data_IF_493566465122
#
_entry.id   IF_493566465122
#
_cell.length_a   1.000
_cell.length_b   1.000
_cell.length_c   1.000
_cell.angle_alpha   90.00
_cell.angle_beta   90.00
_cell.angle_gamma   90.00
#
_symmetry.space_group_name_H-M   'P 1'
#
loop_
_entity.id
_entity.type
_entity.pdbx_description
1 polymer ?
#
# COMPACT_ATOMS: atom_id res chain seq x y z
N UNK A 1 20.25 92.31 30.88
CA UNK A 1 19.77 91.21 32.05
C UNK A 1 20.67 89.91 31.33
N UNK A 2 21.62 89.21 31.87
CA UNK A 2 22.23 88.04 31.50
C UNK A 2 21.93 86.80 31.99
N UNK A 3 21.49 85.64 30.77
CA UNK A 3 21.37 84.42 31.48
C UNK A 3 22.59 83.85 30.65
N UNK A 4 23.48 82.76 31.87
CA UNK A 4 24.29 82.57 31.30
C UNK A 4 24.38 81.08 30.68
N UNK A 5 24.88 80.55 29.93
CA UNK A 5 24.73 79.09 29.01
C UNK A 5 25.42 78.20 29.45
N UNK A 6 25.21 77.28 30.51
CA UNK A 6 25.83 76.42 30.77
C UNK A 6 26.45 75.11 30.05
N UNK A 7 27.43 74.90 29.82
CA UNK A 7 27.98 73.80 28.62
C UNK A 7 27.65 72.80 29.33
N UNK A 8 27.01 72.13 28.91
CA UNK A 8 27.02 70.12 29.42
C UNK A 8 27.13 69.26 28.39
N UNK A 9 28.50 68.62 28.53
CA UNK A 9 28.67 67.46 27.99
C UNK A 9 27.60 66.16 27.63
N UNK A 10 27.53 66.04 26.31
CA UNK A 10 26.59 64.68 26.45
C UNK A 10 27.55 63.66 26.15
N UNK A 11 27.75 62.78 27.20
CA UNK A 11 28.13 61.42 27.02
C UNK A 11 27.70 60.84 25.94
N UNK A 12 27.68 60.19 24.64
CA UNK A 12 26.94 59.18 23.84
C UNK A 12 26.99 58.00 24.49
N UNK A 13 26.67 57.39 25.19
CA UNK A 13 25.89 56.30 25.35
C UNK A 13 25.61 55.16 24.28
N UNK A 14 26.20 54.62 24.08
CA UNK A 14 26.59 53.96 22.49
C UNK A 14 25.29 52.45 23.12
N UNK A 15 24.21 52.76 22.89
CA UNK A 15 23.04 51.34 23.42
C UNK A 15 23.28 50.27 22.31
N UNK A 16 24.12 49.19 22.71
CA UNK A 16 24.07 48.09 21.81
C UNK A 16 22.76 47.39 22.12
N UNK A 17 21.92 47.36 21.31
CA UNK A 17 19.92 47.00 20.95
C UNK A 17 20.67 45.50 20.12
N UNK A 18 20.54 44.46 20.89
CA UNK A 18 20.86 43.41 21.11
C UNK A 18 19.21 42.84 20.20
N UNK A 19 19.46 42.59 18.94
CA UNK A 19 18.03 42.43 18.65
C UNK A 19 18.25 40.57 18.75
N UNK A 20 17.28 40.19 19.83
CA UNK A 20 17.05 39.01 20.05
C UNK A 20 16.12 39.08 18.97
N UNK A 21 16.59 37.87 17.76
CA UNK A 21 15.37 37.69 16.83
C UNK A 21 15.24 36.80 17.43
N UNK A 22 14.17 36.66 18.22
CA UNK A 22 13.23 35.46 18.90
C UNK A 22 12.73 34.50 16.81
N UNK A 23 13.51 33.45 16.42
CA UNK A 23 12.76 33.23 15.29
C UNK A 23 11.56 32.20 16.37
N UNK A 24 10.66 32.35 15.61
CA UNK A 24 9.78 31.68 15.86
C UNK A 24 9.38 30.55 15.04
N UNK A 25 10.69 29.59 15.64
CA UNK A 25 10.39 27.88 14.78
C UNK A 25 9.38 27.74 15.21
N UNK A 26 8.45 27.97 14.19
CA UNK A 26 6.85 27.03 13.71
C UNK A 26 7.62 25.96 13.29
N UNK A 27 6.90 24.86 14.87
CA UNK A 27 7.48 23.47 14.08
C UNK A 27 6.31 22.81 13.04
N UNK A 28 6.76 23.29 11.87
CA UNK A 28 7.04 22.53 10.55
C UNK A 28 7.52 20.90 10.29
N UNK A 29 6.85 20.20 11.43
CA UNK A 29 7.57 18.88 11.49
C UNK A 29 6.76 18.38 10.07
N UNK A 30 7.36 19.06 8.47
CA UNK A 30 6.86 18.58 7.58
C UNK A 30 8.22 18.58 6.66
N UNK A 31 9.68 17.69 7.62
CA UNK A 31 10.75 17.85 6.59
C UNK A 31 10.95 16.80 5.46
N UNK A 32 9.60 16.32 4.71
CA UNK A 32 9.65 15.63 3.96
C UNK A 32 10.53 15.62 2.63
N UNK A 33 10.61 14.88 1.75
CA UNK A 33 12.18 14.86 0.72
C UNK A 33 11.33 15.72 -0.30
N UNK A 34 11.82 16.69 -0.64
CA UNK A 34 12.02 17.70 -2.08
C UNK A 34 13.22 17.65 -2.35
N UNK A 35 13.36 17.03 -3.92
CA UNK A 35 14.69 17.22 -4.38
C UNK A 35 14.97 15.95 -5.63
N UNK A 36 16.20 15.76 -6.31
CA UNK A 36 16.40 14.47 -7.22
C UNK A 36 17.01 13.47 -6.55
N UNK A 37 16.87 12.48 -6.34
CA UNK A 37 17.28 11.15 -5.68
C UNK A 37 17.58 10.55 -6.72
N UNK A 38 18.57 9.38 -6.33
CA UNK A 38 19.37 8.69 -7.24
C UNK A 38 19.68 7.15 -6.50
N UNK A 39 20.48 6.36 -7.02
CA UNK A 39 20.82 4.92 -6.15
C UNK A 39 22.12 5.59 -5.77
N UNK A 40 23.38 6.53 -6.38
CA UNK A 40 24.04 6.50 -6.00
C UNK A 40 25.43 6.09 -6.65
N UNK A 41 24.75 5.17 -7.90
CA UNK A 41 26.18 4.38 -8.73
C UNK A 41 26.15 5.45 -9.82
N UNK A 42 25.84 6.43 -9.86
CA UNK A 42 25.76 6.74 -11.34
C UNK A 42 25.01 6.56 -12.20
N UNK A 43 23.97 5.88 -12.37
CA UNK A 43 23.34 5.21 -13.41
C UNK A 43 22.07 5.69 -12.97
N UNK A 44 21.58 5.91 -13.99
CA UNK A 44 20.60 7.30 -14.23
C UNK A 44 19.16 6.32 -14.37
N UNK A 45 18.78 4.95 -13.86
CA UNK A 45 18.16 4.04 -14.32
C UNK A 45 17.28 4.25 -12.48
N UNK A 46 17.88 4.09 -11.94
CA UNK A 46 17.29 4.38 -9.90
C UNK A 46 16.97 5.99 -10.05
N UNK A 47 16.71 6.81 -10.65
CA UNK A 47 16.64 8.25 -10.29
C UNK A 47 15.39 8.82 -10.45
N UNK A 48 14.75 9.70 -9.79
CA UNK A 48 13.31 10.30 -9.77
C UNK A 48 13.79 11.86 -9.14
N UNK A 49 12.91 13.09 -9.43
CA UNK A 49 12.76 13.99 -8.92
C UNK A 49 11.07 13.61 -8.01
N UNK A 50 11.18 14.38 -6.88
CA UNK A 50 10.07 14.15 -5.87
C UNK A 50 9.96 15.45 -5.64
N UNK A 51 8.68 16.21 -5.77
CA UNK A 51 8.15 17.59 -5.27
C UNK A 51 7.08 17.26 -4.16
N UNK A 52 6.66 17.56 -3.40
CA UNK A 52 5.58 18.10 -2.82
C UNK A 52 4.74 18.99 -2.35
N UNK A 53 3.87 18.84 -2.66
CA UNK A 53 2.76 19.93 -2.43
C UNK A 53 2.50 20.63 -0.40
N UNK A 54 1.83 21.37 -0.67
CA UNK A 54 1.56 22.08 1.01
C UNK A 54 0.74 21.04 1.85
N UNK A 55 0.30 19.84 1.30
CA UNK A 55 -0.42 18.89 1.37
C UNK A 55 0.19 17.67 2.15
N UNK A 56 1.51 17.72 1.59
CA UNK A 56 2.45 16.55 1.55
C UNK A 56 2.45 15.35 0.06
N UNK A 57 1.39 15.50 -0.57
CA UNK A 57 1.28 14.94 -1.45
C UNK A 57 2.71 14.82 -2.85
N UNK A 58 2.97 13.78 -2.91
CA UNK A 58 4.57 13.88 -4.03
C UNK A 58 4.11 13.58 -5.19
N UNK A 59 4.89 14.71 -5.97
CA UNK A 59 4.68 14.73 -7.26
C UNK A 59 6.06 14.02 -7.65
N UNK A 60 6.09 12.98 -9.00
CA UNK A 60 7.25 12.00 -9.21
C UNK A 60 7.87 11.76 -10.48
N UNK A 61 7.88 12.75 -11.00
CA UNK A 61 9.05 12.63 -12.00
C UNK A 61 10.51 11.71 -12.79
N UNK A 62 9.87 11.03 -13.67
CA UNK A 62 11.38 10.11 -14.14
C UNK A 62 11.28 9.94 -15.64
N UNK A 63 12.64 9.39 -15.86
CA UNK A 63 12.72 9.28 -17.64
C UNK A 63 12.71 8.20 -17.87
N UNK A 64 12.17 6.63 -16.62
CA UNK A 64 11.70 5.16 -17.24
C UNK A 64 10.86 4.75 -15.86
N UNK A 65 10.25 3.47 -16.17
CA UNK A 65 9.51 3.33 -15.30
C UNK A 65 9.96 2.55 -14.02
N UNK A 66 11.60 2.34 -13.84
CA UNK A 66 12.27 2.37 -12.68
C UNK A 66 12.59 3.41 -12.30
N UNK A 67 12.52 4.56 -12.75
CA UNK A 67 12.68 5.74 -11.92
C UNK A 67 11.33 6.05 -11.18
N UNK A 68 10.23 5.89 -11.78
CA UNK A 68 8.64 6.60 -11.05
C UNK A 68 8.83 5.38 -9.87
N UNK A 69 8.89 4.27 -10.35
CA UNK A 69 8.86 2.99 -8.84
C UNK A 69 9.97 3.78 -7.88
N UNK A 70 10.86 4.02 -8.11
CA UNK A 70 11.99 4.47 -7.26
C UNK A 70 11.43 5.45 -6.37
N UNK A 71 11.14 6.64 -7.18
CA UNK A 71 10.42 7.76 -6.52
C UNK A 71 9.12 7.51 -5.37
N UNK A 72 8.06 6.52 -5.91
CA UNK A 72 6.96 5.97 -5.52
C UNK A 72 7.17 5.39 -4.01
N UNK A 73 8.35 4.62 -4.09
CA UNK A 73 8.89 3.65 -2.94
C UNK A 73 9.51 4.18 -2.16
N UNK A 74 11.04 5.39 -2.31
CA UNK A 74 11.14 6.31 -1.50
C UNK A 74 10.39 7.08 -0.49
N UNK A 75 9.47 7.81 -1.79
CA UNK A 75 8.31 8.59 -0.81
C UNK A 75 7.43 8.06 0.09
N UNK A 76 6.77 6.93 -0.61
CA UNK A 76 6.01 6.27 0.16
C UNK A 76 6.64 5.49 1.59
N UNK A 77 7.66 5.25 1.63
CA UNK A 77 8.66 4.59 3.14
C UNK A 77 9.03 5.44 3.83
N UNK A 78 9.33 6.88 3.58
CA UNK A 78 9.15 8.37 4.17
C UNK A 78 7.66 8.58 5.05
N UNK A 79 6.65 8.37 4.42
CA UNK A 79 5.51 8.71 5.37
C UNK A 79 4.97 7.13 5.57
N UNK A 80 5.32 6.18 5.39
CA UNK A 80 4.24 4.94 5.79
C UNK A 80 5.19 3.36 6.03
N UNK A 81 6.63 3.79 5.96
CA UNK A 81 7.78 2.40 6.28
C UNK A 81 7.05 1.55 7.36
N UNK A 82 6.63 1.42 8.95
CA UNK A 82 5.78 0.98 9.84
C UNK A 82 4.91 -0.09 8.85
N UNK A 83 4.02 0.98 8.31
CA UNK A 83 2.78 -0.39 8.00
C UNK A 83 3.06 -0.97 6.86
N UNK A 84 4.02 -0.52 5.97
CA UNK A 84 4.25 -1.12 4.33
C UNK A 84 5.36 -2.52 4.82
N UNK A 85 5.89 -2.50 5.98
CA UNK A 85 6.91 -3.57 6.40
C UNK A 85 6.01 -4.21 7.44
N UNK A 86 5.15 -4.02 8.14
CA UNK A 86 4.14 -4.95 8.99
C UNK A 86 3.47 -5.79 8.03
N UNK A 87 2.90 -5.03 7.24
CA UNK A 87 2.11 -6.19 5.78
C UNK A 87 2.91 -6.90 4.80
N UNK A 88 3.94 -6.61 5.01
CA UNK A 88 4.90 -7.70 4.36
C UNK A 88 5.51 -8.64 5.21
N UNK A 89 5.47 -8.42 6.30
CA UNK A 89 5.84 -9.96 7.61
C UNK A 89 4.44 -10.54 7.32
N UNK A 90 3.23 -10.10 7.40
CA UNK A 90 2.57 -10.99 7.53
C UNK A 90 2.25 -11.64 5.78
N UNK A 91 2.41 -10.76 5.12
CA UNK A 91 1.95 -11.50 3.53
C UNK A 91 3.45 -12.73 3.13
N UNK A 92 4.44 -12.80 4.27
CA UNK A 92 5.18 -13.57 3.95
C UNK A 92 5.25 -15.05 5.35
N UNK A 93 4.08 -14.61 5.75
CA UNK A 93 3.62 -15.93 6.70
C UNK A 93 4.89 -15.88 7.91
N UNK A 94 5.02 -14.42 8.14
CA UNK A 94 6.14 -14.18 9.64
C UNK A 94 5.54 -13.60 10.51
N UNK A 95 4.45 -13.46 10.83
CA UNK A 95 3.38 -12.77 11.83
C UNK A 95 4.26 -13.19 13.39
N UNK A 96 3.85 -13.91 13.19
CA UNK A 96 4.50 -14.55 14.66
C UNK A 96 5.69 -14.79 15.30
N UNK A 97 6.65 -14.90 14.21
CA UNK A 97 7.94 -14.62 14.55
C UNK A 97 8.31 -13.16 14.94
N UNK A 98 7.88 -11.94 14.52
CA UNK A 98 8.04 -10.57 14.58
C UNK A 98 7.30 -10.05 15.64
N UNK A 99 6.26 -10.24 15.56
CA UNK A 99 4.72 -9.11 15.80
C UNK A 99 4.32 -9.98 17.00
N UNK A 100 5.12 -10.35 17.78
CA UNK A 100 4.44 -11.08 19.07
C UNK A 100 3.10 -11.42 19.33
N UNK A 101 2.64 -10.90 20.16
CA UNK A 101 1.17 -11.62 21.00
C UNK A 101 0.27 -10.81 19.36
N UNK A 102 0.10 -10.44 17.96
CA UNK A 102 -1.03 -9.87 17.39
C UNK A 102 -0.24 -10.55 16.15
N UNK A 103 0.58 -11.51 16.15
CA UNK A 103 0.80 -12.52 14.62
C UNK A 103 -0.26 -13.43 15.25
N UNK A 104 -0.30 -13.98 14.22
CA UNK A 104 -1.30 -15.00 13.70
C UNK A 104 -0.93 -16.68 12.89
N UNK A 105 -1.21 -17.45 14.21
CA UNK A 105 -0.51 -19.02 13.27
C UNK A 105 -1.26 -19.21 12.11
N UNK A 106 -2.51 -19.08 11.92
CA UNK A 106 -3.31 -19.59 10.80
C UNK A 106 -3.06 -19.03 9.59
N UNK A 107 -2.87 -17.57 9.87
CA UNK A 107 -2.05 -16.61 8.40
C UNK A 107 -0.91 -16.72 8.18
N UNK A 108 0.00 -16.90 9.17
CA UNK A 108 1.35 -17.19 8.53
C UNK A 108 1.48 -18.88 7.88
N UNK A 109 0.78 -19.47 8.25
CA UNK A 109 0.54 -21.03 7.50
C UNK A 109 -0.30 -21.05 6.42
N UNK A 110 -1.35 -19.99 6.15
CA UNK A 110 -1.79 -19.89 4.95
C UNK A 110 -0.70 -19.07 4.09
N UNK A 111 -0.64 -17.99 4.26
CA UNK A 111 0.41 -17.11 3.83
C UNK A 111 1.71 -17.80 3.13
N UNK A 112 2.67 -18.85 3.53
CA UNK A 112 3.34 -19.47 3.56
C UNK A 112 3.05 -20.58 2.21
N UNK A 113 2.06 -20.98 2.51
CA UNK A 113 1.56 -21.88 1.31
C UNK A 113 0.99 -21.08 -0.06
N UNK A 114 0.33 -19.94 0.56
CA UNK A 114 -0.33 -19.36 -0.58
C UNK A 114 0.53 -18.44 -1.55
N UNK A 115 1.75 -17.78 -0.68
CA UNK A 115 2.52 -17.35 -1.23
C UNK A 115 4.05 -17.62 -1.77
N UNK A 116 3.78 -19.43 -2.29
CA UNK A 116 4.90 -20.00 -2.69
C UNK A 116 5.71 -19.16 -3.44
N UNK A 117 7.40 -19.95 -3.36
CA UNK A 117 8.59 -19.08 -4.54
C UNK A 117 7.63 -19.29 -6.03
N UNK A 118 7.07 -20.70 -6.13
CA UNK A 118 6.84 -20.87 -7.48
C UNK A 118 5.42 -19.60 -8.13
N UNK A 119 4.70 -19.43 -7.17
CA UNK A 119 3.63 -18.66 -7.29
C UNK A 119 3.70 -17.19 -7.59
N UNK A 120 4.69 -16.81 -6.98
CA UNK A 120 5.43 -15.34 -7.09
C UNK A 120 6.00 -15.13 -8.64
N UNK A 121 7.03 -16.30 -8.62
CA UNK A 121 7.53 -16.69 -9.87
C UNK A 121 6.68 -16.55 -11.39
N UNK A 122 6.00 -17.14 -11.32
CA UNK A 122 4.41 -17.21 -12.12
C UNK A 122 3.57 -15.68 -12.16
N UNK A 123 3.55 -15.45 -11.42
CA UNK A 123 2.78 -14.50 -11.34
C UNK A 123 3.92 -13.24 -12.14
N UNK A 124 5.12 -12.63 -11.93
CA UNK A 124 5.71 -11.84 -12.00
C UNK A 124 6.18 -11.83 -13.35
N UNK A 125 6.20 -12.99 -14.15
CA UNK A 125 6.70 -14.09 -15.27
C UNK A 125 5.21 -13.11 -16.63
N UNK A 126 4.23 -13.14 -15.94
CA UNK A 126 2.59 -12.70 -16.65
C UNK A 126 2.93 -11.21 -17.05
N UNK A 127 3.29 -10.05 -15.87
CA UNK A 127 3.54 -8.49 -16.25
C UNK A 127 3.78 -8.50 -17.22
N UNK A 128 4.12 -7.39 -18.00
CA UNK A 128 4.40 -6.51 -18.63
C UNK A 128 5.64 -6.06 -18.26
N UNK A 129 6.87 -5.77 -18.96
CA UNK A 129 8.53 -5.48 -18.80
C UNK A 129 8.30 -3.94 -18.01
N UNK A 130 7.02 -3.11 -18.35
CA UNK A 130 7.41 -1.85 -17.60
C UNK A 130 6.51 -1.78 -16.18
N UNK A 131 6.04 -2.84 -15.93
CA UNK A 131 5.22 -3.39 -14.75
C UNK A 131 6.38 -3.77 -13.69
N UNK A 132 6.89 -4.68 -14.54
CA UNK A 132 8.36 -5.62 -13.33
C UNK A 132 8.96 -4.26 -13.08
N UNK A 133 9.45 -3.35 -14.21
CA UNK A 133 10.42 -2.31 -13.52
C UNK A 133 10.32 -1.24 -12.69
N UNK A 134 8.99 -0.99 -12.39
CA UNK A 134 8.33 -0.15 -11.85
C UNK A 134 8.20 -0.67 -10.57
N UNK A 135 8.08 -2.26 -10.30
CA UNK A 135 8.20 -2.90 -8.99
C UNK A 135 9.45 -3.13 -8.70
N UNK A 136 10.48 -3.38 -9.35
CA UNK A 136 11.74 -3.37 -9.13
C UNK A 136 12.84 -2.49 -8.46
N UNK A 137 11.80 -0.80 -9.17
CA UNK A 137 11.98 0.67 -9.05
C UNK A 137 11.86 0.62 -7.29
N UNK A 138 10.65 0.41 -6.88
CA UNK A 138 9.55 0.40 -5.90
C UNK A 138 10.58 -0.32 -4.63
N UNK A 139 11.01 -0.94 -4.69
CA UNK A 139 11.99 -1.76 -3.81
C UNK A 139 13.09 -0.97 -3.68
N UNK A 140 13.48 -0.70 -4.38
CA UNK A 140 14.81 -0.39 -4.70
C UNK A 140 14.54 1.55 -3.84
N UNK A 141 13.81 2.11 -4.11
CA UNK A 141 13.48 3.36 -3.37
C UNK A 141 13.39 3.24 -1.95
N UNK A 142 12.42 2.12 -1.56
CA UNK A 142 11.66 1.69 -0.14
C UNK A 142 13.71 1.95 0.72
N UNK A 143 14.56 1.02 0.09
CA UNK A 143 15.39 0.53 0.85
C UNK A 143 16.51 1.59 0.90
N UNK A 144 16.53 2.52 -0.04
CA UNK A 144 16.91 3.92 -0.55
C UNK A 144 16.93 4.78 0.81
N UNK A 145 15.58 5.11 1.35
CA UNK A 145 15.23 5.43 1.92
C UNK A 145 15.45 4.89 3.62
N UNK A 146 15.51 3.43 3.99
CA UNK A 146 15.75 3.02 4.52
C UNK A 146 17.49 3.59 5.06
N UNK A 147 18.11 3.14 4.01
CA UNK A 147 20.01 3.43 4.52
C UNK A 147 19.88 4.89 4.94
N UNK A 148 19.01 5.58 4.23
CA UNK A 148 19.63 7.17 4.02
C UNK A 148 18.81 7.44 5.75
N UNK A 149 17.72 6.99 6.17
CA UNK A 149 17.10 7.54 7.17
C UNK A 149 17.60 6.41 8.60
N UNK A 150 18.11 5.23 8.69
CA UNK A 150 18.49 4.45 9.29
C UNK A 150 17.39 4.04 10.17
N UNK A 151 17.34 2.53 10.37
CA UNK A 151 16.52 1.97 11.12
C UNK A 151 16.35 2.46 12.04
N UNK A 152 17.27 2.97 13.07
CA UNK A 152 17.30 3.60 14.76
C UNK A 152 16.83 4.55 14.39
N UNK A 153 16.31 5.84 13.64
CA UNK A 153 16.40 7.12 13.71
C UNK A 153 14.36 7.19 13.12
N UNK A 154 14.20 6.05 12.78
CA UNK A 154 12.55 5.89 12.57
C UNK A 154 11.91 6.01 13.92
N UNK A 155 10.87 7.83 13.96
CA UNK A 155 10.52 7.98 14.85
C UNK A 155 8.97 7.62 15.28
N UNK A 156 8.70 6.86 14.07
CA UNK A 156 7.52 5.88 14.36
C UNK A 156 7.44 4.87 15.59
N UNK A 157 6.60 5.00 16.35
CA UNK A 157 7.05 4.57 17.84
C UNK A 157 6.02 2.56 17.37
N UNK A 158 5.51 2.42 16.17
CA UNK A 158 4.94 1.27 16.14
C UNK A 158 5.82 0.51 15.34
N UNK A 159 7.18 0.95 14.76
CA UNK A 159 8.36 0.28 14.41
C UNK A 159 9.71 0.62 14.63
N UNK A 160 9.62 1.47 15.42
CA UNK A 160 10.81 1.91 16.07
C UNK A 160 12.11 1.41 16.57
N UNK A 161 13.22 0.96 15.69
CA UNK A 161 14.40 -0.13 15.91
C UNK A 161 13.57 -1.74 15.62
N UNK A 162 12.88 -1.49 15.54
CA UNK A 162 11.79 -3.32 14.62
C UNK A 162 13.04 -4.10 13.53
N UNK A 163 13.59 -5.28 14.25
CA UNK A 163 13.75 -5.75 13.35
C UNK A 163 13.41 -6.42 12.18
N UNK A 164 11.94 -6.17 11.62
CA UNK A 164 11.27 -6.59 10.80
C UNK A 164 11.33 -5.43 9.85
N UNK A 165 11.66 -4.25 9.79
CA UNK A 165 11.86 -2.86 9.32
C UNK A 165 13.41 -3.09 8.64
N UNK A 166 13.24 -3.39 7.54
CA UNK A 166 14.44 -4.14 6.87
C UNK A 166 14.40 -3.74 5.19
N UNK A 167 15.80 -3.97 4.79
CA UNK A 167 15.43 -4.02 3.09
C UNK A 167 14.54 -4.95 2.50
N UNK A 168 13.72 -4.24 1.64
CA UNK A 168 12.81 -5.68 0.97
C UNK A 168 12.93 -5.73 -0.34
N UNK A 169 13.03 -6.56 -1.25
CA UNK A 169 13.12 -7.20 -2.77
C UNK A 169 11.70 -7.15 -3.97
N UNK A 170 11.81 -6.87 -4.52
CA UNK A 170 10.92 -7.37 -5.62
C UNK A 170 9.73 -8.51 -5.35
N UNK A 171 10.42 -9.97 -4.74
CA UNK A 171 10.10 -10.82 -4.45
C UNK A 171 8.81 -10.62 -2.66
N UNK A 172 9.42 -9.74 -2.14
CA UNK A 172 8.20 -9.47 -0.92
C UNK A 172 7.54 -8.12 -1.44
N UNK A 173 7.24 -7.85 -2.52
CA UNK A 173 6.55 -6.76 -2.92
C UNK A 173 5.33 -7.97 -3.87
N UNK A 174 5.83 -9.04 -4.32
CA UNK A 174 4.89 -10.20 -4.67
C UNK A 174 4.23 -10.77 -3.72
N UNK A 175 4.79 -11.13 -2.62
CA UNK A 175 4.13 -11.61 -1.36
C UNK A 175 2.41 -10.71 -1.47
N UNK A 176 3.17 -9.73 -0.76
CA UNK A 176 2.15 -8.27 -0.58
C UNK A 176 1.03 -8.48 -1.67
N UNK A 177 1.38 -8.39 -2.81
CA UNK A 177 0.13 -8.37 -4.16
C UNK A 177 -0.48 -9.47 -3.75
N UNK A 178 0.18 -10.97 -3.76
CA UNK A 178 -0.41 -11.84 -3.68
C UNK A 178 -1.83 -12.21 -2.36
N UNK A 179 -0.99 -11.27 -1.25
CA UNK A 179 -2.13 -10.84 -0.16
C UNK A 179 -3.45 -9.42 -0.39
N UNK A 180 -2.94 -8.75 -1.61
CA UNK A 180 -3.79 -8.01 -1.73
C UNK A 180 -5.21 -8.43 -2.56
N UNK A 181 -4.25 -9.30 -3.85
CA UNK A 181 -5.86 -10.06 -4.52
C UNK A 181 -6.71 -10.78 -4.03
N UNK A 182 -6.29 -11.62 -2.95
CA UNK A 182 -7.00 -12.34 -2.01
C UNK A 182 -8.54 -11.56 -1.43
N UNK A 183 -8.00 -10.25 -1.90
CA UNK A 183 -9.24 -9.59 -1.03
C UNK A 183 -10.67 -9.26 -1.59
N UNK A 184 -11.06 -10.06 -2.78
CA UNK A 184 -12.50 -10.24 -3.49
C UNK A 184 -12.66 -11.58 -3.55
N UNK A 185 -11.83 -12.28 -3.00
CA UNK A 185 -12.33 -13.85 -2.65
C UNK A 185 -11.73 -14.44 -1.47
N UNK A 186 -10.43 -15.52 -1.50
CA UNK A 186 -10.01 -16.06 -0.22
C UNK A 186 -10.01 -15.15 0.78
N UNK A 187 -9.79 -14.30 0.86
CA UNK A 187 -9.42 -13.49 2.12
C UNK A 187 -9.98 -14.02 3.26
N UNK A 188 -11.92 -14.33 3.74
CA UNK A 188 -12.41 -14.84 4.27
C UNK A 188 -12.61 -15.63 4.50
N UNK A 189 -11.59 -16.89 3.75
CA UNK A 189 -10.87 -18.74 4.40
C UNK A 189 -9.78 -19.10 4.52
N UNK A 190 -8.52 -17.71 4.58
CA UNK A 190 -7.58 -17.94 5.02
C UNK A 190 -7.31 -18.73 6.67
N UNK A 191 -8.24 -18.51 7.61
CA UNK A 191 -8.09 -19.57 8.89
C UNK A 191 -9.20 -20.79 8.53
N UNK A 192 -10.25 -20.75 7.98
CA UNK A 192 -10.46 -22.49 7.40
C UNK A 192 -9.64 -22.72 6.70
N UNK A 193 -9.05 -22.59 5.63
CA UNK A 193 -8.10 -23.16 5.10
C UNK A 193 -6.62 -24.14 5.70
N UNK A 194 -6.26 -22.76 6.72
CA UNK A 194 -4.91 -23.29 7.30
C UNK A 194 -5.02 -24.46 8.05
N UNK A 195 -6.41 -24.32 9.23
CA UNK A 195 -6.77 -25.77 9.41
C UNK A 195 -7.66 -26.55 9.54
N UNK A 196 -7.48 -26.78 7.77
CA UNK A 196 -8.29 -27.96 7.23
C UNK A 196 -7.66 -29.17 7.26
N UNK A 197 -8.41 -30.19 7.89
CA UNK A 197 -7.69 -31.27 8.30
C UNK A 197 -8.35 -32.59 7.46
N UNK A 198 -7.74 -33.57 6.65
CA UNK A 198 -8.65 -34.64 5.70
C UNK A 198 -9.78 -34.94 6.93
N UNK A 199 -10.59 -35.40 6.58
CA UNK A 199 -12.05 -36.00 6.94
C UNK A 199 -11.16 -37.76 7.13
N UNK A 200 -11.31 -37.58 8.09
CA UNK A 200 -11.21 -39.16 9.14
C UNK A 200 -12.52 -39.80 8.37
N UNK A 201 -12.50 -40.66 7.71
CA UNK A 201 -13.64 -41.72 7.56
C UNK A 201 -13.59 -42.67 8.71
N UNK A 202 -14.71 -42.00 9.94
CA UNK A 202 -15.05 -43.30 11.09
C UNK A 202 -14.42 -44.30 9.68
N UNK A 203 -13.93 -45.77 10.20
CA UNK A 203 -13.95 -46.52 9.60
C UNK A 203 -15.28 -47.40 9.22
N UNK A 204 -15.46 -47.56 8.02
CA UNK A 204 -15.48 -48.50 7.76
C UNK A 204 -14.53 -49.94 7.18
N UNK A 205 -14.32 -50.47 8.51
CA UNK A 205 -13.95 -51.86 8.24
C UNK A 205 -14.62 -52.52 7.70
N UNK A 206 -14.48 -53.13 5.61
CA UNK A 206 -15.37 -53.60 5.59
C UNK A 206 -15.65 -53.64 3.57
N UNK A 207 -14.87 -53.92 3.06
CA UNK A 207 -15.13 -54.43 1.39
C UNK A 207 -14.77 -53.47 0.67
N UNK A 208 -13.76 -53.44 0.07
CA UNK A 208 -13.22 -52.81 -1.26
C UNK A 208 -14.68 -53.36 -2.03
N UNK A 209 -15.43 -52.14 -2.54
CA UNK A 209 -15.85 -51.88 -4.12
C UNK A 209 -15.51 -50.28 -4.70
N UNK A 210 -14.71 -50.41 -5.23
CA UNK A 210 -14.15 -49.32 -6.28
C UNK A 210 -15.42 -48.83 -7.14
N UNK A 211 -16.24 -47.70 -6.55
CA UNK A 211 -17.22 -47.62 -7.36
C UNK A 211 -16.72 -46.43 -8.48
N UNK A 212 -16.45 -46.92 -9.71
CA UNK A 212 -16.79 -46.11 -10.84
C UNK A 212 -17.32 -44.80 -10.39
N UNK A 213 -17.25 -43.44 -9.89
CA UNK A 213 -18.09 -42.64 -10.57
C UNK A 213 -18.41 -42.51 -11.98
N UNK A 214 -19.36 -42.98 -12.96
CA UNK A 214 -19.40 -42.56 -13.84
C UNK A 214 -20.84 -41.28 -13.71
N UNK A 215 -20.07 -40.13 -13.98
CA UNK A 215 -20.31 -39.04 -14.10
C UNK A 215 -20.90 -38.78 -15.53
N UNK A 216 -22.61 -39.26 -15.09
CA UNK A 216 -23.72 -38.74 -16.01
C UNK A 216 -24.37 -37.25 -16.12
N UNK A 217 -24.15 -36.44 -16.67
CA UNK A 217 -24.74 -35.17 -16.55
C UNK A 217 -26.64 -34.92 -16.66
N UNK A 218 -26.82 -34.62 -15.46
CA UNK A 218 -28.47 -34.93 -15.05
C UNK A 218 -28.44 -33.59 -14.32
N UNK A 219 -29.11 -32.62 -15.43
CA UNK A 219 -29.59 -31.25 -15.21
C UNK A 219 -31.02 -31.32 -13.96
N UNK A 220 -30.74 -31.40 -12.54
CA UNK A 220 -31.63 -30.98 -11.53
C UNK A 220 -30.85 -30.61 -10.41
N UNK A 221 -30.27 -29.61 -10.41
CA UNK A 221 -30.11 -28.92 -8.41
C UNK A 221 -31.42 -28.51 -7.89
N UNK A 222 -32.08 -29.46 -7.60
CA UNK A 222 -32.84 -29.29 -6.42
C UNK A 222 -32.06 -28.06 -5.13
N UNK A 223 -32.77 -27.39 -4.02
CA UNK A 223 -32.66 -26.59 -3.72
C UNK A 223 -31.92 -27.44 -2.28
N UNK A 224 -33.10 -28.76 -2.35
CA UNK A 224 -32.31 -29.94 -1.49
C UNK A 224 -30.99 -30.04 -1.24
N UNK A 225 -30.65 -30.56 -2.46
CA UNK A 225 -29.32 -31.22 -2.51
C UNK A 225 -28.19 -30.03 -2.36
N UNK A 226 -28.42 -29.27 -2.05
CA UNK A 226 -27.72 -28.00 -1.85
C UNK A 226 -27.24 -27.78 -0.32
N UNK A 227 -28.41 -28.35 0.13
CA UNK A 227 -28.51 -27.99 1.83
C UNK A 227 -27.84 -29.25 2.16
N UNK A 228 -27.65 -30.67 1.34
CA UNK A 228 -26.59 -31.85 1.74
C UNK A 228 -25.26 -31.50 1.96
N UNK A 229 -24.69 -31.09 1.10
CA UNK A 229 -23.41 -30.47 0.70
C UNK A 229 -23.28 -29.74 1.99
N UNK A 230 -24.08 -29.10 2.69
CA UNK A 230 -23.42 -27.78 3.58
C UNK A 230 -23.24 -28.78 5.52
N UNK A 231 -24.07 -29.59 5.58
CA UNK A 231 -24.01 -30.45 6.60
C UNK A 231 -22.74 -31.03 7.10
N UNK A 232 -22.00 -31.01 6.13
CA UNK A 232 -20.25 -31.63 6.47
C UNK A 232 -19.08 -30.35 7.18
N UNK A 233 -19.57 -29.11 6.87
CA UNK A 233 -18.84 -28.36 6.95
C UNK A 233 -19.79 -27.08 8.09
N UNK A 234 -19.52 -27.29 9.06
CA UNK A 234 -20.03 -26.36 10.16
C UNK A 234 -19.03 -24.69 10.23
N UNK A 235 -20.04 -24.14 8.08
CA UNK A 235 -19.10 -22.80 8.02
C UNK A 235 -20.34 -22.16 8.39
N UNK A 236 -20.04 -21.27 10.15
CA UNK A 236 -20.34 -20.30 10.37
C UNK A 236 -20.26 -19.32 9.61
N UNK A 237 -21.85 -18.76 8.64
CA UNK A 237 -21.52 -17.73 7.62
C UNK A 237 -21.39 -16.32 8.63
N UNK A 238 -22.22 -16.62 9.74
CA UNK A 238 -22.01 -15.14 10.75
C UNK A 238 -20.40 -14.60 10.89
N UNK A 239 -19.63 -15.02 10.89
CA UNK A 239 -18.00 -15.16 10.91
C UNK A 239 -17.31 -14.38 9.38
N UNK A 240 -18.11 -14.65 8.61
CA UNK A 240 -17.73 -13.90 7.07
C UNK A 240 -17.52 -12.15 7.54
N UNK A 241 -16.65 -11.73 8.40
CA UNK A 241 -16.53 -10.44 8.57
C UNK A 241 -16.40 -9.68 6.94
N UNK A 242 -17.74 -9.83 6.18
CA UNK A 242 -17.76 -8.18 5.28
C UNK A 242 -17.20 -7.81 5.24
N UNK A 243 -16.14 -7.41 5.71
CA UNK A 243 -15.48 -5.56 6.35
C UNK A 243 -16.78 -4.71 5.47
N UNK A 244 -17.06 -3.72 6.18
CA UNK A 244 -17.84 -2.50 5.92
C UNK A 244 -17.13 -1.99 4.90
N UNK A 245 -15.94 -2.29 3.80
CA UNK A 245 -16.30 -1.49 2.94
C UNK A 245 -16.95 -2.15 2.26
N UNK A 246 -17.02 -0.43 1.08
CA UNK A 246 -17.30 -0.57 -0.26
C UNK A 246 -16.97 0.17 -0.81
N UNK A 247 -17.73 1.05 -1.98
CA UNK A 247 -17.49 2.12 -3.12
C UNK A 247 -18.71 2.53 -3.77
N UNK A 248 -18.87 4.03 -4.34
CA UNK A 248 -19.97 4.41 -4.92
C UNK A 248 -18.74 5.19 -6.33
N UNK A 249 -19.37 5.04 -7.30
CA UNK A 249 -18.75 6.02 -8.42
C UNK A 249 -19.91 6.17 -9.10
N UNK A 250 -20.01 7.68 -9.54
CA UNK A 250 -20.52 8.14 -11.14
C UNK A 250 -20.08 8.79 -11.85
N UNK A 251 -20.22 8.60 -12.90
CA UNK A 251 -19.97 8.84 -13.82
C UNK A 251 -20.53 9.44 -14.96
N UNK A 252 -20.44 11.09 -14.84
CA UNK A 252 -21.23 12.07 -15.99
C UNK A 252 -20.67 12.31 -16.98
N UNK A 253 -21.52 12.26 -18.19
CA UNK A 253 -20.72 12.68 -19.70
C UNK A 253 -21.00 14.12 -20.20
N UNK A 254 -20.34 14.37 -21.15
CA UNK A 254 -20.54 16.01 -21.23
C UNK A 254 -22.13 16.48 -21.95
N UNK A 255 -23.10 15.88 -22.29
CA UNK A 255 -24.15 16.18 -22.31
C UNK A 255 -25.12 16.31 -20.97
N UNK A 256 -24.78 15.64 -20.01
CA UNK A 256 -25.50 16.16 -18.49
C UNK A 256 -24.82 17.02 -17.94
N UNK A 257 -22.86 17.44 -17.60
CA UNK A 257 -22.16 18.39 -17.48
C UNK A 257 -22.41 19.69 -17.70
N UNK A 258 -23.21 19.33 -19.13
CA UNK A 258 -22.64 21.27 -19.70
C UNK A 258 -21.22 21.73 -20.26
N UNK A 259 -20.37 20.69 -19.94
CA UNK A 259 -19.28 21.38 -20.31
C UNK A 259 -18.93 20.72 -21.26
N UNK A 260 -17.35 20.85 -22.27
CA UNK A 260 -17.08 19.37 -23.37
C UNK A 260 -16.29 18.10 -22.70
N UNK A 261 -16.42 18.10 -21.11
CA UNK A 261 -15.50 17.15 -20.43
C UNK A 261 -16.86 16.30 -19.71
N UNK A 262 -16.18 14.74 -19.71
CA UNK A 262 -16.85 14.58 -18.29
C UNK A 262 -16.27 14.62 -16.94
N UNK A 263 -17.51 14.24 -16.13
CA UNK A 263 -16.48 14.21 -14.50
C UNK A 263 -17.17 13.07 -14.10
N UNK A 264 -15.57 12.31 -13.17
CA UNK A 264 -15.84 11.21 -12.38
C UNK A 264 -16.18 11.87 -10.96
N UNK A 265 -17.20 10.98 -10.19
CA UNK A 265 -16.98 11.50 -8.57
C UNK A 265 -16.98 10.09 -8.48
N UNK A 266 -15.66 9.56 -7.73
CA UNK A 266 -15.43 8.03 -6.87
C UNK A 266 -15.04 8.47 -5.30
N UNK A 267 -15.96 8.05 -4.76
CA UNK A 267 -15.86 7.76 -3.06
C UNK A 267 -15.43 6.49 -2.79
N UNK A 268 -14.59 5.98 -2.51
CA UNK A 268 -14.07 4.98 -1.97
C UNK A 268 -14.26 4.57 -0.51
N UNK A 269 -14.68 3.95 0.49
CA UNK A 269 -14.84 3.78 1.45
C UNK A 269 -14.18 2.09 1.86
N UNK A 270 -12.94 2.73 1.97
CA UNK A 270 -11.52 1.86 2.30
C UNK A 270 -11.17 2.04 3.84
N UNK A 271 -10.43 1.09 4.71
CA UNK A 271 -9.88 1.62 6.13
C UNK A 271 -8.73 2.14 5.89
N UNK A 272 -8.33 3.14 6.76
CA UNK A 272 -7.02 4.27 6.91
C UNK A 272 -6.04 3.57 7.86
N UNK A 273 -6.39 1.94 7.70
CA UNK A 273 -5.30 1.37 8.27
C UNK A 273 -5.02 -0.09 7.27
N UNK A 274 -3.95 -0.40 7.55
CA UNK A 274 -3.54 -1.85 6.80
C UNK A 274 -3.33 -1.42 5.20
N UNK A 275 -3.29 -3.04 4.63
CA UNK A 275 -2.65 -2.98 3.35
C UNK A 275 -3.72 -2.36 2.26
N UNK A 276 -4.94 -2.43 2.72
CA UNK A 276 -6.17 -1.26 1.97
C UNK A 276 -6.26 0.25 1.79
N UNK A 277 -5.22 0.73 2.61
CA UNK A 277 -4.92 2.17 3.11
C UNK A 277 -4.25 2.62 1.78
N UNK A 278 -4.84 3.53 1.04
CA UNK A 278 -4.91 4.57 0.03
C UNK A 278 -3.44 6.02 0.07
N UNK A 279 -3.10 5.76 -0.56
CA UNK A 279 -1.52 6.82 -0.76
C UNK A 279 -1.89 7.91 -1.94
N UNK A 280 -2.20 8.68 -2.01
CA UNK A 280 -1.94 9.98 -2.55
C UNK A 280 -0.69 9.99 -3.94
N UNK A 281 -0.72 10.25 -4.95
CA UNK A 281 0.57 10.41 -5.70
C UNK A 281 0.35 10.83 -7.25
N UNK A 282 1.29 11.46 -7.73
CA UNK A 282 1.30 12.26 -9.13
C UNK A 282 2.48 11.24 -9.87
N UNK A 283 2.40 11.27 -10.72
CA UNK A 283 3.41 10.19 -11.84
C UNK A 283 3.81 11.30 -13.09
N UNK A 284 4.66 11.21 -13.56
CA UNK A 284 4.97 12.21 -14.57
C UNK A 284 6.68 11.13 -15.40
N UNK A 285 6.62 10.45 -16.66
CA UNK A 285 7.30 9.84 -17.33
C UNK A 285 7.08 10.70 -19.06
N UNK A 286 7.89 11.67 -18.93
CA UNK A 286 7.26 12.52 -20.15
C UNK A 286 7.24 12.34 -21.54
N UNK A 287 6.43 12.77 -21.84
CA UNK A 287 5.65 11.53 -23.61
C UNK A 287 5.22 10.40 -23.13
N UNK A 288 4.95 10.03 -22.00
CA UNK A 288 4.35 8.57 -22.06
C UNK A 288 3.58 8.44 -21.32
N UNK A 289 3.64 8.83 -20.15
CA UNK A 289 2.71 8.94 -18.64
C UNK A 289 2.60 10.42 -17.92
N UNK A 290 1.62 10.51 -17.33
CA UNK A 290 1.18 12.02 -16.57
C UNK A 290 -0.35 11.67 -16.19
N UNK A 291 -0.05 10.76 -14.95
CA UNK A 291 -1.51 10.19 -14.08
C UNK A 291 -0.91 10.60 -12.63
N UNK A 292 -1.99 11.23 -12.21
CA UNK A 292 -2.81 11.64 -10.60
C UNK A 292 -3.42 10.49 -10.24
N UNK A 293 -3.33 10.39 -8.68
CA UNK A 293 -4.08 9.31 -8.39
C UNK A 293 -3.85 8.46 -6.62
N UNK A 294 -4.40 7.62 -6.61
CA UNK A 294 -4.40 6.77 -5.25
C UNK A 294 -4.17 5.39 -4.99
N UNK A 295 -3.49 4.89 -5.06
CA UNK A 295 -2.57 3.34 -5.26
C UNK A 295 -2.61 3.12 -3.58
N UNK A 296 -2.63 1.30 -2.84
CA UNK A 296 -3.14 0.40 -2.42
C UNK A 296 -1.22 0.56 -1.69
N UNK A 297 -1.02 -0.02 -0.29
CA UNK A 297 0.45 -0.21 -0.29
C UNK A 297 1.46 -1.01 -1.32
N UNK A 298 2.28 -0.29 -1.45
CA UNK A 298 3.85 -1.37 -2.02
C UNK A 298 3.01 -1.26 -3.75
N UNK A 299 2.45 -0.19 -3.97
CA UNK A 299 1.87 -0.07 -5.14
C UNK A 299 2.17 0.80 -6.15
N UNK A 300 3.09 0.59 -7.00
CA UNK A 300 4.05 1.72 -8.13
C UNK A 300 3.21 2.63 -9.01
N UNK A 301 1.89 1.95 -9.39
CA UNK A 301 1.12 3.00 -9.94
C UNK A 301 -0.43 3.14 -8.90
N UNK A 302 -1.11 4.10 -9.77
CA UNK A 302 -2.47 4.51 -9.07
C UNK A 302 -3.14 3.32 -9.51
N UNK A 303 -4.30 2.90 -7.95
CA UNK A 303 -5.73 1.87 -8.29
C UNK A 303 -6.67 3.00 -8.92
N UNK A 304 -6.67 3.96 -8.55
CA UNK A 304 -7.86 4.57 -8.89
C UNK A 304 -7.04 6.21 -9.55
N UNK A 305 -7.26 7.12 -10.44
CA UNK A 305 -6.79 8.07 -11.14
C UNK A 305 -7.29 8.99 -11.94
N UNK A 306 -6.70 9.49 -12.53
CA UNK A 306 -7.34 10.41 -13.79
C UNK A 306 -6.09 11.07 -13.98
N UNK A 307 -6.04 11.66 -15.53
CA UNK A 307 -5.37 12.59 -16.38
C UNK A 307 -6.05 12.61 -17.11
N UNK A 308 -5.47 13.86 -18.12
CA UNK A 308 -5.99 14.69 -19.02
C UNK A 308 -7.35 14.02 -19.74
N UNK A 309 -7.45 12.98 -20.60
CA UNK A 309 -8.28 12.11 -20.97
C UNK A 309 -9.04 10.86 -20.61
N UNK A 310 -9.00 10.44 -19.64
CA UNK A 310 -9.80 9.52 -18.39
C UNK A 310 -9.33 10.12 -17.05
N UNK A 311 -10.59 8.86 -16.72
CA UNK A 311 -10.70 8.93 -15.09
C UNK A 311 -11.02 7.15 -14.81
N UNK A 312 -10.86 7.28 -13.87
CA UNK A 312 -11.15 5.80 -13.22
C UNK A 312 -11.23 5.45 -11.89
N UNK A 313 -12.39 4.84 -11.32
CA UNK A 313 -12.61 4.27 -9.88
C UNK A 313 -12.94 3.11 -9.81
N UNK A 314 -12.79 2.16 -8.79
CA UNK A 314 -13.35 0.85 -8.51
C UNK A 314 -14.17 0.95 -7.37
N UNK A 315 -15.11 -0.47 -7.50
CA UNK A 315 -16.04 -0.24 -6.69
C UNK A 315 -16.14 -1.96 -6.39
N UNK A 316 -16.37 -2.25 -5.00
CA UNK A 316 -16.45 -3.72 -4.72
C UNK A 316 -18.39 -4.27 -5.25
N UNK A 317 -18.37 -5.39 -6.18
CA UNK A 317 -18.96 -5.99 -6.04
C UNK A 317 -19.71 -6.91 -4.84
N UNK A 318 -20.67 -6.59 -4.31
CA UNK A 318 -20.92 -7.58 -3.35
C UNK A 318 -22.00 -8.60 -3.50
N UNK A 319 -22.41 -8.67 -4.99
CA UNK A 319 -23.27 -9.61 -5.63
C UNK A 319 -22.48 -11.04 -5.36
N UNK A 320 -23.44 -11.88 -4.93
CA UNK A 320 -23.55 -13.50 -5.00
C UNK A 320 -24.27 -14.04 -6.13
N UNK A 321 -23.29 -14.38 -7.08
CA UNK A 321 -24.24 -14.85 -7.94
C UNK A 321 -24.35 -16.93 -7.60
#
# INVERSE_FOLDING_TARGET
MSINVLNRRVHTLTLLTMAVSLGLFGCSDNDNFNGNIDDGTGDSTYAADIQRTEFGIPHITAKNYKGLGYGVGYAFAEDNICSLAREIVIAKGESMRYLGAEGNENSDVFYTWYNSPERRSGFLGAQDPEVIDAVKGYAAGYNRYLRDKGVKNIEDPACASAEWVREITTDDLLALYGKANLRGGLSNFVTPIATAAPTVEKGIMGSSRMRTLSIEPENDLSPESAADLSSGFDFDMTTINVTDGGSNAYAFGSEVTGTKSGILYGNLHEPWDGLQRFYEFHLTLPGKLDVMGAGQQGQPFPNIGFNKDVAWSHTVSKHLE
#
